data_IF_086581180632
#
_entry.id   IF_086581180632
#
_cell.length_a   1.000
_cell.length_b   1.000
_cell.length_c   1.000
_cell.angle_alpha   90.00
_cell.angle_beta   90.00
_cell.angle_gamma   90.00
#
_symmetry.space_group_name_H-M   'P 1'
#
loop_
_entity.id
_entity.type
_entity.pdbx_description
1 polymer ?
#
# COMPACT_ATOMS: atom_id res chain seq x y z
N UNK A 1 -0.44 -9.05 12.77
CA UNK A 1 -0.18 -7.97 13.14
C UNK A 1 -1.39 -7.34 14.11
N UNK A 2 -1.07 -7.67 15.19
CA UNK A 2 -2.11 -6.55 16.78
C UNK A 2 -0.97 -5.68 17.53
N UNK A 3 -1.59 -4.40 18.05
CA UNK A 3 -1.11 -4.36 18.96
C UNK A 3 -0.97 -1.99 18.31
N UNK A 4 -0.63 -1.25 18.73
CA UNK A 4 -0.54 0.36 18.68
C UNK A 4 -0.02 0.21 17.19
N UNK A 5 0.95 -0.71 16.96
CA UNK A 5 1.73 -0.80 15.55
C UNK A 5 0.78 -1.08 14.56
N UNK A 6 0.01 -1.51 14.49
CA UNK A 6 -0.59 -2.54 13.48
C UNK A 6 -1.12 -1.59 12.49
N UNK A 7 -1.10 -0.32 11.88
CA UNK A 7 -1.43 0.26 10.99
C UNK A 7 -0.03 0.10 10.61
N UNK A 8 0.97 0.77 11.21
CA UNK A 8 2.79 0.82 10.61
C UNK A 8 2.75 -0.45 10.29
N UNK A 9 2.75 -0.97 10.55
CA UNK A 9 3.32 -2.25 10.23
C UNK A 9 2.40 -2.87 8.79
N UNK A 10 1.55 -2.61 8.97
CA UNK A 10 0.83 -3.14 7.35
C UNK A 10 1.18 -1.75 6.40
N UNK A 11 0.52 -0.70 6.66
CA UNK A 11 1.24 0.25 5.46
C UNK A 11 2.34 -0.08 5.28
N UNK A 12 3.98 -0.44 5.88
CA UNK A 12 4.83 -0.26 5.57
C UNK A 12 4.70 -1.50 4.99
N UNK A 13 4.35 -2.57 5.06
CA UNK A 13 4.10 -3.59 4.25
C UNK A 13 3.62 -3.71 2.98
N UNK A 14 2.51 -2.73 3.08
CA UNK A 14 1.62 -2.95 1.40
C UNK A 14 3.01 -1.76 0.46
N UNK A 15 3.81 -0.81 1.45
CA UNK A 15 4.51 -0.03 0.29
C UNK A 15 5.94 -1.09 0.21
N UNK A 16 6.58 -1.66 0.77
CA UNK A 16 7.38 -2.82 0.61
C UNK A 16 7.11 -3.63 -0.50
N UNK A 17 5.43 -3.85 -0.75
CA UNK A 17 5.09 -5.06 -1.89
C UNK A 17 5.42 -4.50 -3.19
N UNK A 18 4.51 -3.15 -3.03
CA UNK A 18 4.43 -2.37 -4.23
C UNK A 18 5.66 -1.63 -4.66
N UNK A 19 6.75 -1.43 -4.07
CA UNK A 19 7.67 -0.31 -4.45
C UNK A 19 8.96 -1.80 -4.52
N UNK A 20 9.02 -2.75 -4.07
CA UNK A 20 10.26 -3.46 -4.20
C UNK A 20 9.78 -4.90 -4.25
N UNK A 21 8.65 -5.42 -3.94
CA UNK A 21 8.79 -7.37 -4.24
C UNK A 21 8.41 -6.89 -5.78
N UNK A 22 6.87 -6.14 -6.16
CA UNK A 22 5.91 -6.33 -7.43
C UNK A 22 6.98 -6.30 -8.38
N UNK A 23 8.04 -4.26 -8.44
CA UNK A 23 8.98 -4.40 -9.66
C UNK A 23 9.69 -5.36 -9.73
N UNK A 24 10.34 -5.97 -8.94
CA UNK A 24 11.32 -7.02 -8.93
C UNK A 24 10.76 -8.11 -10.06
N UNK A 25 9.59 -9.01 -9.47
CA UNK A 25 8.73 -9.92 -9.96
C UNK A 25 8.79 -9.76 -11.28
N UNK A 26 7.91 -8.25 -11.62
CA UNK A 26 7.67 -8.01 -13.05
C UNK A 26 8.89 -8.08 -13.92
N UNK A 27 10.21 -7.81 -13.33
CA UNK A 27 11.32 -7.82 -14.30
C UNK A 27 11.95 -9.09 -14.52
N UNK A 28 11.47 -10.66 -13.54
CA UNK A 28 12.36 -11.30 -13.55
C UNK A 28 11.31 -12.86 -14.78
N UNK A 29 10.61 -12.15 -14.48
CA UNK A 29 9.20 -13.21 -15.46
C UNK A 29 8.42 -12.53 -16.54
N UNK A 30 8.67 -12.30 -17.93
CA UNK A 30 7.52 -11.56 -19.19
C UNK A 30 6.36 -12.24 -19.08
N UNK A 31 6.12 -13.69 -18.97
CA UNK A 31 5.13 -14.23 -18.65
C UNK A 31 4.34 -13.70 -17.79
N UNK A 32 4.79 -13.49 -16.42
CA UNK A 32 4.35 -12.84 -15.37
C UNK A 32 3.83 -11.56 -15.13
N UNK A 33 4.47 -10.90 -16.38
CA UNK A 33 4.84 -9.27 -15.99
C UNK A 33 3.29 -8.45 -15.95
N UNK A 34 2.27 -8.52 -17.15
CA UNK A 34 0.89 -8.54 -16.78
C UNK A 34 -0.12 -8.74 -15.22
N UNK A 35 -0.16 -10.00 -15.28
CA UNK A 35 -0.60 -10.75 -13.73
C UNK A 35 0.36 -9.70 -12.53
N UNK A 36 1.54 -9.44 -12.70
CA UNK A 36 2.06 -8.99 -11.45
C UNK A 36 1.69 -7.35 -11.41
N UNK A 37 1.48 -7.06 -12.56
CA UNK A 37 1.09 -5.42 -12.78
C UNK A 37 -0.43 -5.35 -12.28
N UNK A 38 -1.53 -6.25 -12.56
CA UNK A 38 -2.83 -5.95 -12.43
C UNK A 38 -2.75 -6.43 -10.87
N UNK A 39 -2.26 -7.52 -10.25
CA UNK A 39 -2.10 -7.54 -8.82
C UNK A 39 -1.40 -5.92 -7.93
N UNK A 40 -0.66 -5.51 -8.42
CA UNK A 40 -0.49 -3.97 -7.84
C UNK A 40 -1.55 -2.88 -7.88
N UNK A 41 -2.02 -3.05 -8.99
CA UNK A 41 -3.41 -2.13 -9.30
C UNK A 41 -4.63 -2.68 -8.07
N UNK A 42 -4.66 -4.36 -8.19
CA UNK A 42 -5.51 -4.37 -6.93
C UNK A 42 -5.35 -3.91 -5.46
N UNK A 43 -3.92 -4.02 -5.36
CA UNK A 43 -3.13 -3.51 -4.04
C UNK A 43 -3.16 -2.38 -3.92
N UNK A 44 -3.28 -1.64 -4.81
CA UNK A 44 -3.39 0.34 -4.58
C UNK A 44 -4.79 0.60 -4.36
N UNK A 45 -5.59 -0.03 -5.17
CA UNK A 45 -6.90 0.08 -4.89
C UNK A 45 -6.97 -0.39 -3.67
N UNK A 46 -7.24 -1.39 -2.66
CA UNK A 46 -7.11 -1.91 -1.64
C UNK A 46 -6.68 -0.59 -0.53
N UNK A 47 -5.37 -0.21 -1.27
CA UNK A 47 -4.65 0.72 0.28
C UNK A 47 -5.61 1.56 0.46
N UNK A 48 -6.60 1.92 -0.97
CA UNK A 48 -7.50 3.96 -0.93
C UNK A 48 -8.45 3.11 -0.66
N UNK A 49 -9.26 1.92 -0.40
CA UNK A 49 -9.95 2.20 -0.08
C UNK A 49 -10.45 1.70 1.37
N UNK A 50 -9.21 1.05 2.10
CA UNK A 50 -9.19 0.85 3.63
C UNK A 50 -8.77 2.40 4.22
N UNK A 51 -7.52 3.63 3.68
CA UNK A 51 -7.61 4.37 4.09
C UNK A 51 -8.69 5.51 4.16
N UNK A 52 -9.56 5.26 2.97
CA UNK A 52 -10.54 6.47 2.25
C UNK A 52 -12.14 6.15 3.07
N UNK A 53 -12.30 5.09 2.85
CA UNK A 53 -13.72 4.15 2.92
C UNK A 53 -13.77 3.87 5.07
N UNK A 54 -12.85 3.06 4.72
CA UNK A 54 -12.41 2.21 6.50
C UNK A 54 -12.18 2.86 7.33
N UNK A 55 -11.06 3.88 6.84
CA UNK A 55 -10.04 4.37 8.08
C UNK A 55 -9.08 3.46 9.00
N UNK A 56 -9.05 2.43 8.09
CA UNK A 56 -8.15 1.86 9.09
C UNK A 56 -6.41 2.00 8.77
N UNK A 57 -6.11 2.71 8.26
CA UNK A 57 -5.23 3.06 7.88
C UNK A 57 -5.13 5.06 8.25
N UNK A 58 -5.01 5.17 9.65
CA UNK A 58 -5.26 6.74 10.00
C UNK A 58 -3.95 7.07 10.04
N UNK A 59 -3.01 6.21 10.41
CA UNK A 59 -1.36 6.82 10.62
C UNK A 59 -1.06 7.10 8.90
N UNK A 60 -1.47 7.24 7.74
CA UNK A 60 -1.21 7.67 6.83
C UNK A 60 -1.59 8.42 6.14
N UNK A 61 -2.57 9.10 7.31
CA UNK A 61 -3.53 10.69 7.16
C UNK A 61 -2.61 11.90 7.54
N UNK A 62 -2.46 12.94 6.93
CA UNK A 62 -1.68 13.90 7.28
C UNK A 62 -2.99 14.99 7.98
N UNK A 63 -2.36 15.59 8.75
CA UNK A 63 -3.04 16.37 9.48
C UNK A 63 -3.50 18.17 8.80
N UNK A 64 -4.77 18.20 8.35
CA UNK A 64 -5.10 19.38 7.56
C UNK A 64 -5.31 20.73 8.27
N UNK A 65 -5.05 20.73 9.60
CA UNK A 65 -4.26 21.63 10.05
C UNK A 65 -2.42 22.19 10.12
N UNK A 66 -1.83 21.20 9.65
CA UNK A 66 -0.56 20.72 9.16
C UNK A 66 -0.49 21.39 7.42
N UNK A 67 -1.89 21.59 6.97
CA UNK A 67 -1.66 22.33 5.35
C UNK A 67 -1.44 23.34 4.93
N UNK A 68 -2.25 24.26 6.18
CA UNK A 68 -2.05 25.74 6.34
C UNK A 68 -1.05 26.34 7.23
N UNK A 69 0.14 25.59 7.24
CA UNK A 69 1.43 26.58 7.94
C UNK A 69 2.55 26.52 7.36
#
# INVERSE_FOLDING_TARGET
IKGSLGCQSVSDMMEFYLEEVLPRAMRSSSQHQRSMFDLGNLLLNLRATMRLCHKFFTCEERSRSMEHI
#
